data_IF_355189114184
#
_entry.id   IF_355189114184
#
_cell.length_a   1.000
_cell.length_b   1.000
_cell.length_c   1.000
_cell.angle_alpha   90.00
_cell.angle_beta   90.00
_cell.angle_gamma   90.00
#
_symmetry.space_group_name_H-M   'P 1'
#
loop_
_entity.id
_entity.type
_entity.pdbx_description
1 polymer ?
#
# COMPACT_ATOMS: atom_id res chain seq x y z
N UNK A 1 -3.05 15.28 3.73
CA UNK A 1 -2.47 14.65 1.67
C UNK A 1 -3.32 13.85 1.41
N UNK A 2 -2.65 12.85 1.82
CA UNK A 2 -3.23 11.22 1.34
C UNK A 2 -4.76 10.88 1.19
N UNK A 3 -5.69 11.22 2.11
CA UNK A 3 -6.95 11.67 1.98
C UNK A 3 -7.72 12.45 0.79
N UNK A 4 -7.45 13.70 0.54
CA UNK A 4 -7.33 14.46 -0.66
C UNK A 4 -6.88 13.87 -1.90
N UNK A 5 -6.08 13.23 -2.00
CA UNK A 5 -5.23 11.88 -2.78
C UNK A 5 -6.64 10.43 -3.36
N UNK A 6 -6.68 10.07 -2.27
CA UNK A 6 -7.82 9.25 -2.58
C UNK A 6 -9.31 9.60 -2.62
N UNK A 7 -9.84 10.39 -2.25
CA UNK A 7 -11.06 11.32 -2.69
C UNK A 7 -11.31 11.70 -4.24
N UNK A 8 -9.69 12.31 -4.59
CA UNK A 8 -10.50 12.86 -6.13
C UNK A 8 -9.61 11.87 -6.91
N UNK A 9 -8.98 10.88 -6.75
CA UNK A 9 -8.63 10.05 -7.78
C UNK A 9 -9.80 8.65 -8.03
N UNK A 10 -10.45 8.41 -7.19
CA UNK A 10 -11.82 7.77 -7.32
C UNK A 10 -12.21 7.26 -8.79
N UNK A 11 -12.27 8.20 -9.38
CA UNK A 11 -13.16 8.07 -10.69
C UNK A 11 -12.03 8.88 -12.00
N UNK A 12 -10.99 8.80 -11.67
CA UNK A 12 -10.23 9.37 -12.16
C UNK A 12 -10.01 8.59 -13.74
N UNK A 13 -9.54 7.49 -13.37
CA UNK A 13 -9.63 6.21 -14.29
C UNK A 13 -10.86 6.10 -15.30
N UNK A 14 -12.28 6.39 -14.43
CA UNK A 14 -13.23 5.77 -15.31
C UNK A 14 -13.71 7.50 -16.46
N UNK A 15 -13.01 8.90 -15.92
CA UNK A 15 -12.80 10.27 -16.58
C UNK A 15 -11.79 9.71 -17.35
N UNK A 16 -10.84 9.42 -17.50
CA UNK A 16 -9.60 8.91 -18.27
C UNK A 16 -10.29 8.00 -20.01
N UNK A 17 -11.21 7.04 -19.17
CA UNK A 17 -11.72 5.90 -20.10
C UNK A 17 -13.00 6.67 -20.92
N UNK A 18 -13.68 7.60 -20.61
CA UNK A 18 -14.51 8.41 -21.13
C UNK A 18 -14.21 8.81 -22.20
N UNK A 19 -12.95 10.05 -21.54
CA UNK A 19 -12.87 10.85 -22.75
C UNK A 19 -11.94 10.35 -23.66
N UNK A 20 -11.17 9.27 -23.35
CA UNK A 20 -10.82 8.38 -25.13
C UNK A 20 -11.51 7.77 -25.71
N UNK A 21 -13.22 7.38 -25.41
CA UNK A 21 -14.04 6.72 -25.76
C UNK A 21 -14.76 7.85 -26.55
N UNK A 22 -14.90 9.16 -26.47
CA UNK A 22 -15.39 10.32 -26.87
C UNK A 22 -14.38 10.88 -28.04
N UNK A 23 -13.64 10.39 -27.70
CA UNK A 23 -12.11 10.95 -28.51
C UNK A 23 -11.57 12.28 -28.27
N UNK A 24 -11.87 12.24 -27.45
CA UNK A 24 -10.98 13.78 -26.67
C UNK A 24 -9.84 13.43 -25.95
N UNK A 25 -9.08 12.77 -26.61
CA UNK A 25 -7.72 12.31 -26.28
C UNK A 25 -6.16 13.30 -25.43
N UNK A 26 -7.34 14.75 -25.71
CA UNK A 26 -6.35 15.76 -24.87
C UNK A 26 -6.54 15.87 -23.77
N UNK A 27 -7.61 15.92 -23.30
CA UNK A 27 -8.86 16.02 -22.06
C UNK A 27 -8.21 14.64 -21.28
N UNK A 28 -8.04 13.59 -21.91
CA UNK A 28 -7.19 11.88 -21.50
C UNK A 28 -5.92 12.25 -20.97
N UNK A 29 -5.22 13.02 -22.36
CA UNK A 29 -3.83 13.11 -21.59
C UNK A 29 -3.56 14.23 -20.17
N UNK A 30 -4.52 14.92 -20.28
CA UNK A 30 -3.80 16.27 -19.06
C UNK A 30 -4.59 15.64 -17.99
N UNK A 31 -5.40 14.67 -17.68
CA UNK A 31 -5.91 13.96 -16.65
C UNK A 31 -4.87 13.11 -16.12
N UNK A 32 -4.52 11.91 -17.35
CA UNK A 32 -3.47 11.24 -17.14
C UNK A 32 -2.31 12.39 -16.32
N UNK A 33 -1.86 13.23 -16.89
CA UNK A 33 -1.00 13.81 -16.61
C UNK A 33 -1.22 14.77 -15.08
N UNK A 34 -2.26 14.84 -14.56
CA UNK A 34 -2.42 15.33 -13.60
C UNK A 34 -2.86 14.55 -12.23
N UNK A 35 -2.67 13.22 -12.86
CA UNK A 35 -2.64 11.82 -11.86
C UNK A 35 -1.16 11.65 -11.57
N UNK A 36 0.09 11.95 -12.72
CA UNK A 36 1.00 11.27 -12.76
C UNK A 36 1.92 12.35 -12.03
N UNK A 37 1.35 13.56 -11.98
CA UNK A 37 2.55 15.07 -11.02
C UNK A 37 2.03 14.36 -9.10
N UNK A 38 0.47 14.32 -9.30
CA UNK A 38 -0.01 14.14 -7.52
C UNK A 38 0.41 13.00 -7.39
N UNK A 39 0.74 11.51 -7.91
CA UNK A 39 1.26 10.74 -7.94
C UNK A 39 2.37 10.14 -7.27
N UNK A 40 3.35 11.28 -7.78
CA UNK A 40 4.63 11.27 -7.65
C UNK A 40 4.91 12.26 -6.31
N UNK A 41 4.00 13.00 -6.05
CA UNK A 41 4.20 13.37 -4.37
C UNK A 41 4.03 12.80 -2.98
N UNK A 42 2.93 11.71 -3.69
CA UNK A 42 3.34 10.12 -2.81
C UNK A 42 3.39 8.93 -2.51
N UNK A 43 4.45 8.73 -3.65
CA UNK A 43 5.83 8.01 -3.70
C UNK A 43 4.79 6.94 -4.46
N UNK A 44 3.81 7.21 -4.89
CA UNK A 44 3.32 6.46 -5.80
C UNK A 44 3.82 5.72 -7.06
N UNK A 45 4.52 5.49 -7.27
CA UNK A 45 5.58 4.99 -8.98
C UNK A 45 5.33 4.22 -9.96
N UNK A 46 4.38 3.36 -9.49
CA UNK A 46 3.72 2.47 -9.69
C UNK A 46 2.76 3.23 -10.79
N UNK A 47 1.61 3.40 -10.14
CA UNK A 47 0.62 4.69 -10.76
C UNK A 47 1.55 6.10 -11.16
N UNK A 48 2.57 6.39 -10.84
CA UNK A 48 2.65 7.11 -11.76
C UNK A 48 3.55 6.93 -13.12
N UNK A 49 4.22 5.54 -13.55
CA UNK A 49 4.58 5.11 -14.48
C UNK A 49 3.40 4.86 -15.38
N UNK A 50 2.18 4.30 -15.36
CA UNK A 50 1.29 4.05 -15.66
C UNK A 50 0.36 5.19 -16.48
N UNK A 51 0.50 6.25 -15.36
CA UNK A 51 -0.07 7.48 -16.13
C UNK A 51 0.26 8.19 -16.51
N UNK A 52 2.23 8.41 -16.57
CA UNK A 52 3.05 8.71 -17.86
C UNK A 52 2.60 7.82 -19.07
N UNK A 53 2.29 6.61 -19.11
CA UNK A 53 2.16 5.96 -20.44
C UNK A 53 1.03 6.12 -20.50
N UNK A 54 -0.02 6.11 -20.46
CA UNK A 54 -1.26 6.98 -20.47
C UNK A 54 -1.40 8.28 -21.31
N UNK A 55 -0.65 9.22 -20.51
CA UNK A 55 -0.41 10.47 -21.14
C UNK A 55 0.09 10.57 -22.32
N UNK A 56 1.16 9.90 -22.55
CA UNK A 56 2.04 9.51 -24.07
C UNK A 56 0.91 9.13 -24.96
N UNK A 57 0.62 8.06 -24.37
CA UNK A 57 -0.29 6.91 -25.50
C UNK A 57 -1.49 7.83 -26.46
N UNK A 58 -2.03 8.67 -25.29
CA UNK A 58 -2.82 9.82 -25.67
C UNK A 58 -2.64 11.04 -26.79
N UNK A 59 -1.47 11.41 -26.21
CA UNK A 59 -0.21 12.41 -26.82
C UNK A 59 -0.44 11.88 -28.63
N UNK A 60 -0.12 10.69 -28.40
CA UNK A 60 0.45 10.14 -29.69
C UNK A 60 -0.62 9.33 -30.47
N UNK A 61 -1.63 9.76 -30.56
CA UNK A 61 -3.06 9.82 -31.01
C UNK A 61 -3.51 7.72 -31.08
N UNK A 62 -2.91 7.11 -30.13
CA UNK A 62 -2.91 6.00 -29.71
C UNK A 62 -3.88 5.09 -28.95
N UNK A 63 -5.12 5.27 -28.68
CA UNK A 63 -5.88 4.85 -28.11
C UNK A 63 -6.15 3.94 -27.75
N UNK A 64 -6.05 2.68 -28.17
CA UNK A 64 -6.42 0.97 -28.14
C UNK A 64 -5.27 0.70 -27.00
N UNK A 65 -3.73 1.66 -27.56
CA UNK A 65 -2.78 1.17 -26.22
C UNK A 65 -2.83 1.79 -25.22
N UNK A 66 -3.47 2.96 -25.07
CA UNK A 66 -3.98 3.90 -24.24
C UNK A 66 -4.93 3.21 -23.01
N UNK A 67 -5.86 2.59 -23.69
CA UNK A 67 -6.49 1.66 -23.04
C UNK A 67 -6.08 0.58 -22.24
N UNK A 68 -5.27 0.14 -23.01
CA UNK A 68 -4.70 -1.29 -22.45
C UNK A 68 -3.30 -1.18 -21.23
N UNK A 69 -2.91 0.36 -21.22
CA UNK A 69 -2.40 0.93 -20.11
C UNK A 69 -3.09 1.14 -18.96
N UNK A 70 -4.09 2.17 -19.28
CA UNK A 70 -5.15 2.43 -18.48
C UNK A 70 -5.54 1.32 -17.62
N UNK A 71 -5.68 -0.56 -18.26
CA UNK A 71 -5.80 -1.18 -17.17
C UNK A 71 -4.94 -1.73 -15.85
N UNK A 72 -3.80 -1.14 -16.64
CA UNK A 72 -3.02 -1.36 -15.44
C UNK A 72 -3.18 -0.33 -14.10
N UNK A 73 -3.16 0.77 -14.62
CA UNK A 73 -3.04 2.10 -14.36
C UNK A 73 -4.20 2.09 -12.84
N UNK A 74 -5.47 1.17 -13.50
CA UNK A 74 -6.66 1.26 -12.63
C UNK A 74 -6.03 -0.04 -11.40
N UNK A 75 -5.51 -0.85 -11.57
CA UNK A 75 -5.53 -1.87 -10.38
C UNK A 75 -4.40 -1.41 -9.74
N UNK A 76 -3.15 -0.60 -10.04
CA UNK A 76 -2.64 -0.04 -8.67
C UNK A 76 -2.91 1.36 -8.44
N UNK A 77 -3.97 1.91 -9.06
CA UNK A 77 -4.17 3.33 -8.42
C UNK A 77 -5.19 2.85 -7.83
N UNK A 78 -5.77 1.24 -7.57
CA UNK A 78 -7.01 0.52 -6.54
C UNK A 78 -6.46 0.49 -5.22
N UNK A 79 -5.50 0.02 -5.69
CA UNK A 79 -4.23 -0.92 -4.60
C UNK A 79 -3.98 0.43 -3.43
N UNK A 80 -3.45 1.67 -4.11
CA UNK A 80 -3.35 2.60 -3.21
C UNK A 80 -4.13 3.35 -2.69
N UNK A 81 -5.60 3.21 -3.64
CA UNK A 81 -6.79 3.60 -2.75
C UNK A 81 -6.96 2.74 -1.49
N UNK A 82 -7.14 1.79 -1.93
CA UNK A 82 -7.76 0.69 -0.79
C UNK A 82 -6.38 0.58 0.36
N UNK A 83 -4.84 0.97 0.52
CA UNK A 83 -4.45 1.10 0.83
C UNK A 83 -4.63 2.27 2.28
N UNK A 84 -5.06 3.68 1.26
CA UNK A 84 -5.08 4.74 2.03
C UNK A 84 -6.37 4.44 2.70
N UNK A 85 -7.44 3.64 2.15
CA UNK A 85 -8.25 3.72 3.53
C UNK A 85 -7.90 2.96 4.44
N UNK A 86 -7.28 2.07 4.44
CA UNK A 86 -6.92 1.09 5.84
C UNK A 86 -6.06 2.27 6.87
N UNK A 87 -5.85 3.21 6.41
CA UNK A 87 -5.09 4.32 7.19
C UNK A 87 -6.09 5.39 7.60
N UNK A 88 -7.24 5.62 7.40
CA UNK A 88 -8.76 6.41 7.65
C UNK A 88 -9.91 5.66 8.38
N UNK A 89 -10.16 4.06 8.58
CA UNK A 89 -10.81 3.26 9.30
C UNK A 89 -9.48 2.99 10.78
N UNK A 90 -10.54 2.93 11.79
CA UNK A 90 -9.77 1.90 12.68
C UNK A 90 -10.31 0.45 12.63
N UNK A 91 -9.08 -0.35 12.00
CA UNK A 91 -9.18 -1.56 11.24
C UNK A 91 -10.52 -2.41 11.50
N UNK A 92 -11.41 -2.62 10.90
CA UNK A 92 -12.58 -3.50 10.80
C UNK A 92 -12.46 -4.06 9.91
N UNK A 93 -11.62 -5.60 10.33
CA UNK A 93 -11.42 -6.73 9.22
C UNK A 93 -12.70 -7.54 8.99
N UNK A 94 -13.26 -7.44 7.84
CA UNK A 94 -14.09 -8.00 6.88
C UNK A 94 -14.11 -8.12 5.23
N UNK A 95 -13.38 -9.19 4.96
CA UNK A 95 -13.08 -9.58 4.02
C UNK A 95 -12.45 -10.86 4.21
N UNK A 96 -12.69 -12.15 3.34
CA UNK A 96 -12.12 -13.81 3.93
C UNK A 96 -10.96 -13.51 2.73
N UNK A 97 -9.67 -13.35 3.80
CA UNK A 97 -8.48 -13.67 2.86
C UNK A 97 -8.31 -15.31 3.01
N UNK A 98 -7.92 -15.73 2.23
CA UNK A 98 -7.99 -17.17 2.14
C UNK A 98 -6.91 -17.69 3.04
N UNK A 99 -6.73 -18.83 4.33
CA UNK A 99 -5.95 -19.15 5.19
C UNK A 99 -4.65 -19.43 4.70
N UNK A 100 -3.26 -18.98 4.89
CA UNK A 100 -2.24 -19.80 4.57
C UNK A 100 -1.44 -18.71 5.86
N UNK A 101 -1.85 -18.90 6.98
CA UNK A 101 -1.13 -18.87 8.02
C UNK A 101 -0.26 -19.74 8.11
N UNK A 102 1.03 -19.61 7.98
CA UNK A 102 1.92 -20.71 7.92
C UNK A 102 3.32 -20.13 8.80
N UNK A 103 3.06 -19.49 9.77
CA UNK A 103 3.89 -18.81 10.89
C UNK A 103 3.28 -20.21 12.01
N UNK A 104 4.30 -21.02 11.98
CA UNK A 104 4.61 -22.37 13.14
C UNK A 104 4.71 -21.41 14.53
N UNK A 105 3.70 -21.78 15.52
CA UNK A 105 3.50 -21.44 16.75
C UNK A 105 5.16 -21.33 17.36
N UNK A 106 5.78 -22.43 17.20
CA UNK A 106 7.23 -22.26 17.40
C UNK A 106 7.97 -21.19 17.41
N UNK A 107 7.96 -20.22 16.27
CA UNK A 107 8.58 -19.72 15.23
C UNK A 107 8.41 -18.32 15.73
N UNK A 108 7.51 -18.00 16.12
CA UNK A 108 7.17 -16.59 16.16
C UNK A 108 7.64 -16.08 17.46
N UNK A 109 8.24 -16.52 18.34
CA UNK A 109 8.62 -16.01 20.03
C UNK A 109 10.09 -15.87 19.41
N UNK A 110 10.65 -16.95 18.51
CA UNK A 110 11.94 -16.74 18.36
C UNK A 110 12.28 -15.28 17.09
N UNK A 111 11.70 -14.94 16.04
CA UNK A 111 11.44 -13.90 15.49
C UNK A 111 10.83 -13.16 16.01
N UNK A 112 10.32 -12.94 17.07
CA UNK A 112 9.94 -11.57 17.90
C UNK A 112 11.18 -11.25 18.69
N UNK A 113 12.13 -12.15 19.59
CA UNK A 113 13.69 -11.86 20.22
C UNK A 113 14.33 -11.24 19.33
N UNK A 114 14.02 -11.50 17.91
CA UNK A 114 15.55 -11.35 17.02
C UNK A 114 14.91 -9.81 16.63
N UNK A 115 13.55 -9.66 16.17
CA UNK A 115 13.40 -8.02 16.05
C UNK A 115 13.29 -7.25 17.45
N UNK A 116 13.30 -7.93 18.72
CA UNK A 116 13.41 -6.79 19.56
C UNK A 116 14.55 -6.50 19.94
N UNK A 117 15.89 -7.33 19.51
CA UNK A 117 17.38 -7.09 19.36
C UNK A 117 18.07 -5.83 18.52
N UNK A 118 17.00 -6.30 17.17
CA UNK A 118 17.27 -4.98 15.97
C UNK A 118 16.72 -3.67 16.49
N UNK A 119 15.65 -3.64 16.94
CA UNK A 119 15.30 -2.68 17.91
C UNK A 119 15.92 -1.59 18.49
N UNK A 120 17.48 -2.49 19.35
CA UNK A 120 18.74 -1.91 19.93
C UNK A 120 19.49 -1.38 18.95
N UNK A 121 19.40 -1.98 17.75
CA UNK A 121 21.13 -2.03 17.15
C UNK A 121 20.88 -1.61 15.80
N UNK A 122 20.10 -2.04 15.09
CA UNK A 122 19.62 -1.32 13.03
C UNK A 122 17.73 -1.33 13.12
N UNK A 123 17.57 -0.28 13.07
CA UNK A 123 15.84 0.13 13.10
C UNK A 123 15.74 -0.64 11.48
N UNK A 124 16.36 -0.76 10.49
CA UNK A 124 16.13 -1.00 9.11
C UNK A 124 16.00 -2.72 9.32
N UNK A 125 16.70 -3.40 9.94
CA UNK A 125 16.19 -4.58 10.06
C UNK A 125 15.75 -4.92 10.60
N UNK A 126 15.22 -4.35 11.73
CA UNK A 126 13.99 -4.26 12.83
C UNK A 126 12.50 -4.09 11.90
N UNK A 127 13.02 -3.16 10.78
CA UNK A 127 11.60 -2.62 9.85
C UNK A 127 11.76 -3.92 9.25
N UNK A 128 12.68 -4.60 8.28
CA UNK A 128 12.66 -6.01 7.07
C UNK A 128 12.35 -6.72 7.97
N UNK A 129 12.39 -7.25 9.30
CA UNK A 129 12.02 -8.65 9.43
C UNK A 129 11.02 -8.71 9.89
N UNK A 130 10.06 -7.33 10.87
CA UNK A 130 9.16 -7.28 10.87
C UNK A 130 8.05 -7.47 9.89
N UNK A 131 8.26 -7.25 8.65
CA UNK A 131 7.53 -7.31 7.31
C UNK A 131 6.98 -8.57 6.98
N UNK A 132 8.14 -9.30 7.02
CA UNK A 132 8.42 -11.00 6.56
C UNK A 132 7.88 -11.44 7.98
N UNK A 133 7.55 -10.98 9.36
CA UNK A 133 6.78 -11.19 10.32
C UNK A 133 5.14 -11.37 10.18
N UNK A 134 4.98 -9.88 9.77
CA UNK A 134 3.49 -9.61 9.24
C UNK A 134 3.34 -10.31 7.99
N UNK A 135 3.92 -10.99 7.14
CA UNK A 135 3.09 -11.59 6.07
C UNK A 135 3.33 -12.97 6.33
N UNK A 136 4.07 -13.66 7.57
CA UNK A 136 4.00 -14.86 7.76
C UNK A 136 2.55 -15.20 8.75
N UNK A 137 2.25 -14.23 9.31
CA UNK A 137 1.51 -14.14 10.27
C UNK A 137 0.27 -13.25 9.83
N UNK A 138 0.25 -13.08 9.14
CA UNK A 138 -1.07 -12.30 8.16
C UNK A 138 -2.43 -13.00 8.66
N UNK A 139 -3.68 -12.71 8.92
CA UNK A 139 -4.84 -13.19 9.30
C UNK A 139 -4.73 -14.10 10.21
N UNK A 140 -3.93 -13.88 11.22
CA UNK A 140 -3.67 -14.52 13.10
C UNK A 140 -4.13 -13.53 13.53
N UNK A 141 -4.36 -13.45 14.82
CA UNK A 141 -5.03 -12.90 15.93
C UNK A 141 -3.78 -11.59 16.10
N UNK A 142 -2.60 -12.16 15.56
CA UNK A 142 -1.39 -11.10 16.39
C UNK A 142 -1.10 -10.11 14.71
N UNK A 143 -1.69 -10.05 13.70
CA UNK A 143 -1.95 -8.77 12.83
C UNK A 143 -2.01 -7.75 13.19
N UNK A 144 -2.79 -7.40 14.07
CA UNK A 144 -3.38 -6.00 14.52
C UNK A 144 -1.78 -5.51 14.97
N UNK A 145 -1.30 -6.28 16.37
CA UNK A 145 -0.55 -6.42 17.51
C UNK A 145 0.99 -5.72 16.79
N UNK A 146 1.10 -6.53 15.27
CA UNK A 146 2.50 -6.48 14.22
C UNK A 146 2.20 -5.13 13.34
N UNK A 147 1.06 -4.49 13.53
CA UNK A 147 0.95 -3.39 12.69
C UNK A 147 0.92 -1.85 13.59
N UNK A 148 0.94 -2.47 15.27
CA UNK A 148 1.08 -1.28 16.22
C UNK A 148 2.75 -1.41 16.27
N UNK A 149 3.42 -2.45 16.10
CA UNK A 149 4.83 -2.44 16.28
C UNK A 149 5.31 -1.97 15.01
N UNK A 150 4.94 -1.99 13.98
CA UNK A 150 5.16 -0.87 12.71
C UNK A 150 5.19 0.31 12.41
N UNK A 151 3.60 1.17 13.27
CA UNK A 151 3.86 2.52 13.33
C UNK A 151 4.96 2.88 14.42
N UNK A 152 4.96 2.33 15.88
CA UNK A 152 5.99 2.45 16.84
C UNK A 152 7.24 2.56 15.57
N UNK A 153 7.29 2.25 15.24
CA UNK A 153 9.10 2.05 14.43
C UNK A 153 8.91 3.29 13.38
N UNK A 154 7.76 3.45 12.90
CA UNK A 154 7.94 4.80 11.93
C UNK A 154 8.21 5.87 12.87
N UNK A 155 7.20 5.59 14.37
CA UNK A 155 7.35 6.84 14.98
C UNK A 155 8.78 7.25 15.54
N UNK A 156 9.84 6.15 15.59
CA UNK A 156 10.85 6.14 16.29
C UNK A 156 10.74 5.48 17.94
N UNK A 157 9.23 5.33 18.34
CA UNK A 157 9.35 4.52 19.42
C UNK A 157 9.51 2.74 19.54
N UNK A 158 11.05 3.41 20.48
CA UNK A 158 11.25 1.67 20.73
C UNK A 158 10.59 1.23 21.70
N UNK A 159 10.19 2.08 22.26
CA UNK A 159 9.58 1.48 23.85
C UNK A 159 8.88 0.99 23.97
N UNK A 160 7.50 1.45 22.70
CA UNK A 160 6.38 1.35 22.51
C UNK A 160 6.43 -0.21 22.13
N UNK A 161 7.39 -0.08 20.88
CA UNK A 161 7.67 -1.13 19.84
C UNK A 161 7.90 -2.73 20.78
N UNK A 162 8.79 -2.15 21.83
CA UNK A 162 9.38 -3.67 22.72
C UNK A 162 8.20 -3.97 23.53
N UNK A 163 7.14 -3.06 24.28
CA UNK A 163 6.10 -3.15 24.94
C UNK A 163 5.06 -4.30 24.33
N UNK A 164 4.54 -3.70 23.13
CA UNK A 164 3.87 -4.65 22.24
C UNK A 164 4.40 -6.19 21.87
N UNK A 165 5.43 -5.96 21.55
CA UNK A 165 6.38 -7.45 21.45
C UNK A 165 6.07 -8.39 22.41
N UNK A 166 6.50 -7.81 23.87
CA UNK A 166 6.12 -8.35 25.38
C UNK A 166 4.65 -8.75 24.99
N UNK A 167 4.37 -8.07 24.88
CA UNK A 167 2.39 -8.53 24.86
C UNK A 167 2.08 -9.31 24.02
N UNK A 168 2.84 -10.07 22.93
CA UNK A 168 2.53 -10.83 21.62
C UNK A 168 3.00 -11.75 22.64
N UNK A 169 4.18 -11.90 22.94
CA UNK A 169 4.85 -13.02 23.78
C UNK A 169 4.07 -14.11 24.96
N UNK A 170 3.30 -13.03 25.67
CA UNK A 170 2.04 -13.77 26.84
C UNK A 170 1.12 -13.99 26.35
N UNK A 171 1.00 -13.90 25.19
CA UNK A 171 -0.57 -14.60 24.47
C UNK A 171 -0.29 -15.38 23.95
N UNK A 172 0.60 -16.07 23.54
CA UNK A 172 1.17 -17.38 23.10
C UNK A 172 1.20 -18.51 24.26
#
# INVERSE_FOLDING_TARGET
MLRNYRDRNLDVVERITTNIRNEELAEAAHTAHSLKGSSGNIGANQVHQYAASVEQHCRNDQPAQALDELKNLRTTLQQVIDGLAQLDEPADESAPIESNANIDRDELPNLLQQLEGYLDTDLRQAGALLKDIQQKAKGTEFSHALAEIEQALNEFDIDTSKTIIGRIGQQM
#
